data_IF_435602770619
#
_entry.id   IF_435602770619
#
_cell.length_a   1.000
_cell.length_b   1.000
_cell.length_c   1.000
_cell.angle_alpha   90.00
_cell.angle_beta   90.00
_cell.angle_gamma   90.00
#
_symmetry.space_group_name_H-M   'P 1'
#
loop_
_entity.id
_entity.type
_entity.pdbx_description
1 polymer ?
#
# COMPACT_ATOMS: atom_id res chain seq x y z
N UNK A 1 33.36 15.08 14.09
CA UNK A 1 32.39 15.69 13.48
C UNK A 1 31.24 14.68 13.15
N UNK A 2 29.80 14.56 14.24
CA UNK A 2 28.85 14.03 14.41
C UNK A 2 28.18 14.30 12.85
N UNK A 3 28.02 15.02 12.61
CA UNK A 3 27.42 15.09 10.95
C UNK A 3 28.24 14.87 10.11
N UNK A 4 29.72 14.73 10.04
CA UNK A 4 29.96 13.65 8.77
C UNK A 4 30.10 12.40 9.43
N UNK A 5 30.02 11.63 10.47
CA UNK A 5 29.90 10.75 11.08
C UNK A 5 28.60 10.41 10.13
N UNK A 6 27.38 10.81 10.49
CA UNK A 6 25.83 10.57 10.27
C UNK A 6 25.81 10.58 8.38
N UNK A 7 26.52 11.41 7.69
CA UNK A 7 26.69 11.97 6.52
C UNK A 7 27.16 10.44 5.82
N UNK A 8 28.41 10.16 6.27
CA UNK A 8 29.27 8.52 6.02
C UNK A 8 28.40 7.35 6.33
N UNK A 9 27.43 7.41 7.16
CA UNK A 9 27.03 6.38 7.37
C UNK A 9 25.43 6.27 6.86
N UNK A 10 25.10 7.75 6.03
CA UNK A 10 23.58 7.32 5.21
C UNK A 10 24.27 7.19 3.35
N UNK A 11 25.68 7.20 3.42
CA UNK A 11 26.36 7.02 2.39
C UNK A 11 26.62 5.84 1.69
N UNK A 12 26.54 4.66 3.05
CA UNK A 12 26.85 3.37 3.17
C UNK A 12 25.74 2.48 3.01
N UNK A 13 24.58 3.09 2.64
CA UNK A 13 22.74 2.28 2.67
C UNK A 13 23.25 2.57 1.03
N UNK A 14 24.01 1.94 0.09
CA UNK A 14 24.30 2.01 -1.29
C UNK A 14 23.72 0.23 -1.89
N UNK A 15 23.33 0.02 -2.80
CA UNK A 15 23.05 -0.90 -3.68
C UNK A 15 23.35 -2.07 -3.04
N UNK A 16 24.97 -2.43 -2.84
CA UNK A 16 25.43 -3.57 -2.58
C UNK A 16 24.66 -3.61 -1.51
N UNK A 17 25.14 -3.15 -0.29
CA UNK A 17 24.59 -3.52 0.98
C UNK A 17 23.14 -3.73 0.83
N UNK A 18 22.07 -3.24 0.75
CA UNK A 18 20.42 -3.59 0.36
C UNK A 18 20.44 -5.01 -0.18
N UNK A 19 21.21 -5.19 -1.58
CA UNK A 19 21.47 -6.55 -2.11
C UNK A 19 21.91 -7.62 -1.52
N UNK A 20 22.88 -6.99 -0.89
CA UNK A 20 23.39 -8.30 0.28
C UNK A 20 22.23 -8.82 1.75
N UNK A 21 21.50 -7.41 2.08
CA UNK A 21 20.68 -8.35 2.88
C UNK A 21 19.30 -9.22 2.41
N UNK A 22 18.64 -8.69 1.04
CA UNK A 22 18.38 -9.31 0.27
C UNK A 22 18.86 -11.04 -0.12
N UNK A 23 20.02 -11.18 -0.40
CA UNK A 23 20.59 -12.45 -0.69
C UNK A 23 20.87 -13.24 0.51
N UNK A 24 20.72 -12.12 1.94
CA UNK A 24 21.15 -13.28 3.12
C UNK A 24 19.61 -13.66 3.51
N UNK A 25 18.11 -13.00 3.63
CA UNK A 25 17.22 -13.51 3.14
C UNK A 25 16.87 -14.22 2.09
N UNK A 26 17.85 -14.77 1.18
CA UNK A 26 17.75 -15.62 0.47
C UNK A 26 16.15 -15.60 -0.37
N UNK A 27 16.06 -14.05 -1.16
CA UNK A 27 14.77 -13.77 -1.40
C UNK A 27 15.34 -12.31 -2.43
N UNK A 28 14.89 -12.49 -4.20
CA UNK A 28 15.28 -11.42 -4.84
C UNK A 28 13.92 -9.92 -4.48
N UNK A 29 14.60 -8.72 -4.30
CA UNK A 29 14.02 -7.92 -4.28
C UNK A 29 14.23 -6.11 -4.44
N UNK A 30 13.64 -5.58 -4.44
CA UNK A 30 14.32 -4.13 -4.46
C UNK A 30 13.17 -3.14 -3.80
N UNK A 31 13.78 -2.12 -3.05
CA UNK A 31 13.89 -1.20 -2.60
C UNK A 31 13.30 0.15 -3.26
N UNK A 32 12.19 0.71 -3.98
CA UNK A 32 12.16 1.89 -4.98
C UNK A 32 11.86 2.99 -3.56
N UNK A 33 12.24 4.18 -3.96
CA UNK A 33 12.39 5.63 -3.32
C UNK A 33 12.11 6.52 -4.39
N UNK A 34 10.67 7.17 -4.02
CA UNK A 34 10.07 8.62 -4.72
C UNK A 34 10.29 9.66 -4.17
N UNK A 35 10.83 10.55 -3.99
CA UNK A 35 10.82 12.08 -3.27
C UNK A 35 10.60 12.78 -3.61
N UNK A 36 9.23 12.64 -4.69
CA UNK A 36 8.54 13.64 -5.34
C UNK A 36 9.03 14.10 -6.58
N UNK A 37 10.57 13.90 -7.09
CA UNK A 37 10.65 14.27 -8.27
C UNK A 37 11.68 13.13 -9.03
N UNK A 38 12.26 12.19 -8.36
CA UNK A 38 12.88 11.10 -9.15
C UNK A 38 12.97 9.69 -8.26
N UNK A 39 12.77 8.70 -9.13
CA UNK A 39 13.19 7.55 -8.29
C UNK A 39 14.57 6.79 -8.24
N UNK A 40 14.71 6.40 -7.39
CA UNK A 40 16.09 5.41 -6.81
C UNK A 40 15.74 3.99 -6.50
N UNK A 41 16.17 3.32 -7.16
CA UNK A 41 16.18 1.25 -6.74
C UNK A 41 17.39 0.60 -6.38
N UNK A 42 17.07 -0.02 -5.44
CA UNK A 42 17.77 -0.50 -5.08
C UNK A 42 17.56 -2.24 -4.74
N UNK A 43 18.84 -3.26 -4.62
CA UNK A 43 18.44 -4.26 -4.75
C UNK A 43 19.42 -5.64 -5.15
N UNK A 44 18.76 -6.57 -4.98
CA UNK A 44 19.11 -8.14 -5.90
C UNK A 44 18.76 -8.07 -7.15
N UNK A 45 17.76 -7.02 -6.79
CA UNK A 45 16.81 -7.59 -8.99
C UNK A 45 16.22 -6.30 -8.86
N UNK A 46 16.78 -5.31 -9.32
CA UNK A 46 16.14 -4.15 -9.56
C UNK A 46 15.36 -3.90 -10.56
N UNK A 47 15.72 -4.57 -11.38
CA UNK A 47 14.37 -4.98 -12.79
C UNK A 47 13.22 -5.36 -12.05
N UNK A 48 12.61 -5.87 -11.10
CA UNK A 48 11.49 -5.53 -10.08
C UNK A 48 10.91 -4.33 -9.98
N UNK A 49 11.62 -3.36 -10.47
CA UNK A 49 10.93 -1.95 -9.74
C UNK A 49 9.75 -1.31 -11.01
N UNK A 50 10.35 -1.92 -12.09
CA UNK A 50 9.37 -1.64 -13.45
C UNK A 50 8.29 -3.13 -13.94
N UNK A 51 8.46 -4.27 -12.87
CA UNK A 51 7.91 -5.35 -12.95
C UNK A 51 6.35 -5.33 -12.92
N UNK A 52 5.29 -5.12 -13.30
CA UNK A 52 4.01 -5.93 -12.67
C UNK A 52 3.72 -6.91 -12.01
N UNK A 53 2.77 -6.40 -10.99
CA UNK A 53 2.62 -7.73 -9.93
C UNK A 53 0.92 -7.10 -9.19
N UNK A 54 0.33 -8.24 -9.32
CA UNK A 54 -1.37 -7.68 -7.98
C UNK A 54 -1.07 -7.08 -7.44
N UNK A 55 -1.36 -5.78 -6.86
CA UNK A 55 -1.14 -4.66 -5.74
C UNK A 55 -1.54 -5.98 -4.43
N UNK A 56 -2.13 -7.06 -4.08
CA UNK A 56 -2.87 -7.26 -3.36
C UNK A 56 -3.47 -6.36 -2.09
N UNK A 57 -3.06 -6.54 -0.63
CA UNK A 57 -3.45 -5.87 -0.12
C UNK A 57 -2.75 -4.96 0.01
N UNK A 58 -2.55 -4.18 -0.42
CA UNK A 58 -1.79 -2.64 -0.81
C UNK A 58 -3.05 -1.89 -1.45
N UNK A 59 -3.72 -2.69 -2.32
CA UNK A 59 -4.76 -2.08 -3.08
C UNK A 59 -5.99 -1.40 -1.64
N UNK A 60 -6.16 -1.88 -0.27
CA UNK A 60 -6.59 -1.46 0.62
C UNK A 60 -6.62 -0.08 1.00
N UNK A 61 -5.25 0.43 0.69
CA UNK A 61 -4.98 2.29 0.20
C UNK A 61 -6.21 3.49 -0.13
N UNK A 62 -6.08 2.64 -1.72
CA UNK A 62 -7.15 2.91 -2.46
C UNK A 62 -8.75 2.65 -2.28
N UNK A 63 -8.80 1.62 -2.18
CA UNK A 63 -10.03 1.12 -1.83
C UNK A 63 -11.01 1.78 -0.77
N UNK A 64 -10.13 1.94 0.47
CA UNK A 64 -10.50 2.60 1.69
C UNK A 64 -10.91 4.19 1.07
N UNK A 65 -9.73 4.98 0.15
CA UNK A 65 -9.74 6.08 -0.01
C UNK A 65 -10.75 6.36 -0.50
N UNK A 66 -11.29 5.62 -2.04
CA UNK A 66 -12.29 6.00 -3.07
C UNK A 66 -13.72 5.37 -1.71
N UNK A 67 -14.07 4.47 -0.76
CA UNK A 67 -15.60 4.27 0.04
C UNK A 67 -15.31 5.72 0.69
N UNK A 68 -14.34 6.31 1.39
CA UNK A 68 -14.41 7.63 2.05
C UNK A 68 -14.78 8.68 1.40
N UNK A 69 -14.01 8.69 0.29
CA UNK A 69 -14.26 9.77 -0.87
C UNK A 69 -15.67 9.98 -1.04
N UNK A 70 -16.07 8.91 -1.47
CA UNK A 70 -17.88 9.08 -1.69
C UNK A 70 -18.77 8.75 -1.03
N UNK A 71 -18.27 8.70 0.20
CA UNK A 71 -19.59 9.02 1.72
C UNK A 71 -20.22 7.50 1.77
N UNK A 72 -19.42 6.45 1.53
CA UNK A 72 -19.68 5.22 1.28
C UNK A 72 -19.46 4.46 3.15
N UNK A 73 -18.21 5.18 3.34
CA UNK A 73 -17.48 4.35 4.75
C UNK A 73 -16.87 5.54 5.08
N UNK A 74 -17.15 4.46 6.60
CA UNK A 74 -15.37 5.73 7.49
C UNK A 74 -14.58 5.03 7.97
N UNK A 75 -13.84 5.57 8.23
CA UNK A 75 -13.00 4.87 9.10
C UNK A 75 -13.12 4.13 10.62
N UNK A 76 -14.20 4.36 11.13
CA UNK A 76 -14.69 3.62 12.35
C UNK A 76 -16.23 2.83 12.30
N UNK A 77 -16.47 2.87 10.93
CA UNK A 77 -17.29 1.70 10.65
C UNK A 77 -17.37 0.33 10.97
N UNK A 78 -17.90 -0.42 11.76
CA UNK A 78 -18.14 -1.49 11.81
C UNK A 78 -18.43 -2.19 10.59
N UNK A 79 -17.73 -2.90 10.48
CA UNK A 79 -18.18 -4.42 9.75
C UNK A 79 -18.31 -5.47 10.64
N UNK A 80 -19.51 -6.16 10.43
CA UNK A 80 -20.22 -7.54 11.01
C UNK A 80 -19.42 -8.80 10.69
N UNK A 81 -19.02 -9.18 11.72
CA UNK A 81 -19.01 -10.89 11.19
C UNK A 81 -20.05 -11.72 11.55
N UNK A 82 -20.76 -12.03 10.12
CA UNK A 82 -22.34 -12.83 10.41
C UNK A 82 -21.77 -14.79 10.91
N UNK A 83 -21.00 -14.96 11.57
CA UNK A 83 -20.82 -16.48 11.76
C UNK A 83 -19.97 -16.95 10.36
N UNK A 84 -19.48 -16.77 9.03
CA UNK A 84 -19.13 -17.39 8.05
C UNK A 84 -17.31 -17.87 8.48
N UNK A 85 -16.99 -18.52 7.67
CA UNK A 85 -15.88 -19.10 7.94
C UNK A 85 -14.97 -17.97 7.15
N UNK A 86 -13.67 -17.39 7.55
CA UNK A 86 -12.65 -17.04 6.92
C UNK A 86 -11.17 -17.40 7.16
N UNK A 87 -11.04 -17.23 6.00
CA UNK A 87 -9.40 -17.73 5.75
C UNK A 87 -8.77 -17.69 7.22
N UNK A 88 -8.43 -16.69 7.81
CA UNK A 88 -8.01 -16.63 9.40
C UNK A 88 -9.25 -16.53 10.48
N UNK A 89 -8.98 -17.52 11.28
CA UNK A 89 -9.64 -17.22 12.41
C UNK A 89 -10.06 -15.90 13.69
N UNK A 90 -8.39 -14.95 13.49
CA UNK A 90 -8.35 -13.26 13.84
C UNK A 90 -9.56 -12.81 12.76
N UNK A 91 -9.51 -13.04 11.63
CA UNK A 91 -10.37 -12.38 10.74
C UNK A 91 -11.96 -12.44 11.45
N UNK A 92 -12.39 -13.48 12.06
CA UNK A 92 -13.81 -13.83 12.49
C UNK A 92 -14.15 -13.21 13.60
N UNK A 93 -14.57 -12.09 13.47
CA UNK A 93 -14.70 -10.54 14.14
C UNK A 93 -15.55 -9.32 13.40
N UNK A 94 -16.11 -8.66 14.27
CA UNK A 94 -16.58 -7.27 14.37
C UNK A 94 -14.82 -6.59 14.04
N UNK A 95 -14.99 -5.94 12.62
CA UNK A 95 -13.92 -4.99 12.60
C UNK A 95 -14.17 -3.73 12.08
N UNK A 96 -13.67 -2.41 13.15
CA UNK A 96 -13.46 -1.14 11.69
C UNK A 96 -12.71 -1.52 10.41
N UNK A 97 -13.22 -0.17 9.54
CA UNK A 97 -12.40 -0.57 8.68
C UNK A 97 -10.38 0.00 8.86
N UNK A 98 -10.64 0.68 10.22
CA UNK A 98 -9.28 1.01 10.37
C UNK A 98 -8.48 -0.23 10.78
N UNK A 99 -9.36 -1.17 11.76
CA UNK A 99 -8.82 -2.49 12.20
C UNK A 99 -8.65 -3.56 11.10
N UNK A 100 -9.32 -3.42 10.46
CA UNK A 100 -9.35 -3.96 8.71
C UNK A 100 -7.75 -4.35 8.21
N UNK A 101 -7.42 -2.84 7.99
CA UNK A 101 -6.89 -2.43 7.26
C UNK A 101 -5.29 -3.01 7.94
N UNK A 102 -4.79 -2.91 9.29
CA UNK A 102 -4.50 -3.37 10.10
C UNK A 102 -4.27 -5.02 9.91
N UNK A 103 -4.95 -5.66 10.26
CA UNK A 103 -5.57 -6.75 10.24
C UNK A 103 -5.51 -7.43 9.14
N UNK A 104 -5.23 -6.78 7.63
CA UNK A 104 -5.57 -6.86 6.21
C UNK A 104 -6.24 -8.68 5.92
N UNK A 105 -7.76 -7.53 6.64
CA UNK A 105 -8.89 -8.42 6.15
C UNK A 105 -9.16 -8.38 5.19
N UNK A 106 -9.25 -9.16 3.99
CA UNK A 106 -9.47 -9.16 2.83
C UNK A 106 -11.29 -8.88 3.05
N UNK A 107 -12.01 -10.21 3.32
CA UNK A 107 -13.49 -10.16 3.53
C UNK A 107 -14.07 -9.20 3.88
N UNK A 108 -13.47 -7.93 4.37
CA UNK A 108 -13.79 -6.42 5.04
C UNK A 108 -14.05 -5.98 3.20
N UNK A 109 -12.49 -5.27 2.91
CA UNK A 109 -12.58 -4.99 1.61
C UNK A 109 -12.81 -5.28 0.68
N UNK A 110 -13.31 -6.90 0.36
CA UNK A 110 -14.64 -7.09 -0.47
C UNK A 110 -16.59 -6.58 0.11
N UNK A 111 -16.56 -6.47 0.65
CA UNK A 111 -17.86 -5.85 1.47
C UNK A 111 -17.73 -4.37 0.89
N UNK A 112 -16.73 -3.77 1.18
CA UNK A 112 -16.46 -2.05 1.22
C UNK A 112 -16.66 -2.26 -0.87
N UNK A 113 -15.72 -3.00 -1.85
CA UNK A 113 -15.69 -3.30 -3.00
C UNK A 113 -16.91 -3.26 -3.71
N UNK A 114 -17.43 -4.30 -2.87
CA UNK A 114 -18.79 -4.45 -3.51
C UNK A 114 -19.60 -3.39 -3.01
N UNK A 115 -19.47 -2.46 -1.73
CA UNK A 115 -21.02 -1.78 -1.75
C UNK A 115 -20.41 -0.05 -2.87
N UNK A 116 -18.74 -0.24 -3.42
CA UNK A 116 -18.70 0.86 -4.20
C UNK A 116 -19.08 0.68 -5.37
N UNK A 117 -18.95 -0.94 -5.73
CA UNK A 117 -20.05 -1.06 -7.36
C UNK A 117 -18.71 -1.12 -8.17
N UNK A 118 -19.03 -1.62 -8.86
CA UNK A 118 -18.13 -1.86 -10.20
C UNK A 118 -17.85 -1.06 -11.37
N UNK A 119 -18.79 -0.30 -11.34
CA UNK A 119 -18.80 1.15 -12.23
C UNK A 119 -18.13 2.15 -11.89
N UNK A 120 -18.33 2.65 -10.66
CA UNK A 120 -17.73 3.55 -9.96
C UNK A 120 -16.15 3.16 -9.33
N UNK A 121 -16.26 1.93 -8.86
CA UNK A 121 -14.40 1.58 -8.76
C UNK A 121 -13.82 1.85 -10.02
N UNK A 122 -14.38 1.66 -11.40
CA UNK A 122 -13.55 1.48 -12.34
C UNK A 122 -13.53 3.03 -12.75
N UNK A 123 -13.94 4.02 -12.75
CA UNK A 123 -14.14 5.13 -13.38
C UNK A 123 -13.38 5.84 -11.85
N UNK A 124 -12.99 5.46 -10.58
CA UNK A 124 -12.38 6.07 -9.60
C UNK A 124 -11.06 5.62 -9.67
N UNK A 125 -10.70 4.65 -9.90
CA UNK A 125 -9.52 3.81 -10.09
C UNK A 125 -8.40 4.45 -11.59
N UNK A 126 -9.32 4.64 -12.20
CA UNK A 126 -8.89 5.41 -13.55
C UNK A 126 -8.63 6.60 -13.58
N UNK A 127 -9.52 7.43 -12.47
CA UNK A 127 -9.84 8.83 -12.43
C UNK A 127 -8.19 9.43 -11.53
N UNK A 128 -8.08 8.61 -10.81
CA UNK A 128 -7.32 8.66 -9.36
C UNK A 128 -5.92 8.31 -10.03
N UNK A 129 -6.16 6.99 -10.55
CA UNK A 129 -4.66 6.21 -11.39
C UNK A 129 -3.87 5.52 -10.37
N UNK A 130 -3.99 4.31 -10.93
CA UNK A 130 -3.53 3.29 -9.85
C UNK A 130 -2.66 1.96 -11.32
N UNK A 131 -1.61 1.63 -11.09
CA UNK A 131 -1.11 0.90 -11.87
C UNK A 131 -1.52 1.01 -13.52
N UNK A 132 -2.35 -0.50 -13.73
CA UNK A 132 -2.64 -0.14 -15.36
C UNK A 132 -4.33 0.19 -14.83
N UNK A 133 -4.81 0.61 -14.23
CA UNK A 133 -5.72 0.99 -14.41
C UNK A 133 -6.91 0.17 -14.36
N UNK A 134 -6.87 -1.02 -14.57
CA UNK A 134 -7.49 -2.24 -15.56
C UNK A 134 -8.14 -2.69 -14.41
N UNK A 135 -9.44 -3.00 -13.72
CA UNK A 135 -9.96 -3.61 -12.79
C UNK A 135 -11.10 -4.79 -13.32
N UNK A 136 -11.39 -5.04 -14.72
CA UNK A 136 -11.83 -6.17 -15.38
C UNK A 136 -13.15 -5.85 -15.05
N UNK A 137 -14.08 -7.28 -14.81
CA UNK A 137 -15.67 -6.72 -14.60
C UNK A 137 -15.96 -7.25 -13.51
N UNK A 138 -15.29 -7.87 -12.62
CA UNK A 138 -15.66 -8.54 -10.99
C UNK A 138 -14.91 -7.66 -10.01
N UNK A 139 -15.83 -6.94 -9.63
CA UNK A 139 -15.49 -6.21 -8.54
C UNK A 139 -15.05 -6.64 -6.89
N UNK A 140 -14.85 -7.71 -6.42
CA UNK A 140 -14.22 -7.92 -5.10
C UNK A 140 -12.74 -8.80 -4.96
N UNK A 141 -12.34 -8.77 -6.60
CA UNK A 141 -11.44 -9.61 -6.20
C UNK A 141 -9.88 -9.55 -7.18
N UNK A 142 -10.19 -8.21 -8.08
CA UNK A 142 -9.42 -7.57 -9.20
C UNK A 142 -8.05 -7.16 -8.72
N UNK A 143 -7.74 -7.37 -7.54
CA UNK A 143 -6.43 -6.68 -6.86
C UNK A 143 -5.69 -8.12 -6.48
N UNK A 144 -6.55 -8.84 -6.41
CA UNK A 144 -5.88 -10.15 -5.85
C UNK A 144 -5.27 -11.22 -7.14
N UNK A 145 -6.26 -11.25 -7.92
CA UNK A 145 -6.20 -12.23 -9.25
C UNK A 145 -5.61 -11.64 -9.92
N UNK A 146 -5.69 -10.00 -10.68
CA UNK A 146 -5.92 -9.44 -11.47
C UNK A 146 -6.97 -9.35 -12.28
N UNK A 147 -7.51 -8.74 -12.86
CA UNK A 147 -6.43 -7.77 -14.28
C UNK A 147 -5.41 -6.57 -13.38
N UNK A 148 -5.79 -5.95 -12.78
CA UNK A 148 -5.07 -4.82 -11.54
C UNK A 148 -3.77 -5.33 -11.49
N UNK A 149 -2.68 -4.52 -12.32
CA UNK A 149 -1.55 -4.79 -11.30
C UNK A 149 -0.63 -3.44 -11.51
N UNK A 150 0.05 -3.52 -10.89
CA UNK A 150 1.13 -2.31 -10.81
C UNK A 150 2.28 -2.35 -10.04
N UNK A 151 3.62 -1.36 -10.43
CA UNK A 151 5.08 -1.74 -10.30
C UNK A 151 5.40 -1.17 -9.03
N UNK A 152 6.69 -1.46 -8.71
CA UNK A 152 7.10 -1.04 -7.09
C UNK A 152 7.45 0.43 -7.54
N UNK A 153 7.47 0.98 -8.67
CA UNK A 153 7.84 2.50 -8.93
C UNK A 153 6.25 3.37 -8.67
N UNK A 154 5.44 2.58 -9.13
CA UNK A 154 3.79 2.99 -9.38
C UNK A 154 3.65 3.10 -7.88
N UNK A 155 3.74 2.29 -7.53
CA UNK A 155 3.48 1.76 -5.39
C UNK A 155 4.03 3.22 -4.88
N UNK A 156 5.46 3.11 -4.84
CA UNK A 156 6.06 4.58 -4.42
C UNK A 156 5.39 5.61 -4.80
N UNK A 157 5.26 5.82 -5.82
CA UNK A 157 4.77 7.66 -6.50
C UNK A 157 3.17 7.27 -5.97
N UNK A 158 2.44 6.43 -5.93
CA UNK A 158 1.03 6.63 -5.28
C UNK A 158 1.38 6.82 -3.68
N UNK A 159 2.45 6.30 -3.05
CA UNK A 159 2.41 6.36 -1.50
C UNK A 159 2.81 7.81 -1.29
N UNK A 160 3.65 8.20 -1.56
CA UNK A 160 4.11 9.85 -1.95
C UNK A 160 2.82 10.76 -2.20
N UNK A 161 1.90 10.74 -3.06
CA UNK A 161 1.05 11.41 -3.49
C UNK A 161 -0.37 11.26 -2.24
N UNK A 162 -0.37 10.44 -1.68
CA UNK A 162 -1.43 9.74 -0.71
C UNK A 162 -0.69 10.43 0.51
N UNK A 163 0.57 10.60 0.85
CA UNK A 163 1.52 11.31 2.30
C UNK A 163 1.32 12.87 1.66
N UNK A 164 1.22 13.43 0.73
CA UNK A 164 1.39 14.73 0.62
C UNK A 164 0.00 15.51 0.21
N UNK A 165 -1.26 14.38 0.32
CA UNK A 165 -2.82 15.18 -0.49
C UNK A 165 -2.56 15.60 -1.77
N UNK A 166 -1.89 14.94 -2.61
CA UNK A 166 -1.57 14.94 -4.01
C UNK A 166 -2.64 14.51 -5.13
N UNK A 167 -3.12 13.28 -4.12
CA UNK A 167 -4.41 12.82 -5.51
C UNK A 167 -5.61 13.30 -5.56
N UNK A 168 -6.59 13.02 -6.51
CA UNK A 168 -7.39 14.46 -7.37
C UNK A 168 -8.53 13.81 -6.47
N UNK A 169 -8.43 13.70 -4.85
CA UNK A 169 -9.67 13.37 -3.88
C UNK A 169 -9.55 14.67 -2.84
N UNK A 170 -10.57 14.84 -1.87
CA UNK A 170 -10.13 16.13 -1.08
C UNK A 170 -9.13 15.54 -0.16
N UNK A 171 -8.66 16.37 0.88
CA UNK A 171 -7.34 16.66 1.74
C UNK A 171 -8.00 15.51 2.75
N UNK A 172 -9.23 15.81 3.47
CA UNK A 172 -9.74 15.30 4.19
C UNK A 172 -9.91 13.61 4.31
N UNK A 173 -9.95 13.18 3.26
CA UNK A 173 -10.37 11.80 2.63
C UNK A 173 -8.70 10.79 2.81
N UNK A 174 -8.23 11.66 2.07
CA UNK A 174 -6.68 11.15 2.13
C UNK A 174 -6.18 11.21 3.67
N UNK A 175 -6.04 12.37 4.35
CA UNK A 175 -5.98 12.33 5.84
C UNK A 175 -6.24 10.77 6.38
N UNK A 176 -7.47 11.08 6.11
CA UNK A 176 -8.15 9.76 7.06
C UNK A 176 -7.52 8.44 6.68
N UNK A 177 -7.53 8.38 5.26
CA UNK A 177 -6.51 7.28 4.64
C UNK A 177 -4.89 6.79 5.51
N UNK A 178 -4.02 7.89 5.17
CA UNK A 178 -3.03 8.69 6.18
C UNK A 178 -2.48 8.03 7.65
N UNK A 179 -3.86 8.39 8.35
CA UNK A 179 -3.88 7.70 9.93
C UNK A 179 -4.13 6.38 10.55
N UNK A 180 -5.21 5.73 9.50
CA UNK A 180 -5.36 4.07 8.92
C UNK A 180 -3.91 3.71 8.65
N UNK A 181 -3.24 4.29 7.81
CA UNK A 181 -1.60 3.24 7.81
C UNK A 181 -0.87 3.62 8.59
N UNK A 182 -1.22 4.07 10.41
CA UNK A 182 -0.17 4.51 10.60
C UNK A 182 0.46 3.56 11.54
N UNK A 183 1.65 3.10 11.61
CA UNK A 183 2.22 1.50 12.13
C UNK A 183 2.94 1.87 13.33
N UNK A 184 4.10 2.91 13.11
CA UNK A 184 4.74 3.08 14.50
C UNK A 184 5.61 4.34 14.43
N UNK A 185 6.46 4.46 15.53
CA UNK A 185 7.23 5.73 16.00
C UNK A 185 8.29 5.34 16.30
N UNK A 186 9.20 5.88 15.48
CA UNK A 186 10.96 5.30 15.96
C UNK A 186 11.78 6.31 15.67
N UNK A 187 12.57 6.44 16.71
CA UNK A 187 13.44 7.86 17.25
C UNK A 187 12.83 9.05 16.56
N UNK A 188 11.13 9.61 16.80
CA UNK A 188 10.54 10.60 16.25
C UNK A 188 10.36 10.34 15.26
N UNK A 189 10.65 9.81 14.16
CA UNK A 189 10.07 9.02 12.85
C UNK A 189 8.86 8.48 13.13
N UNK A 190 7.82 9.13 12.19
CA UNK A 190 6.69 8.42 12.07
C UNK A 190 6.83 7.57 10.82
N UNK A 191 6.39 6.32 11.31
CA UNK A 191 6.23 5.19 9.74
C UNK A 191 4.57 4.72 9.65
N UNK A 192 4.56 4.97 8.18
CA UNK A 192 3.24 4.56 7.73
C UNK A 192 3.49 3.64 6.53
N UNK A 193 2.57 2.51 6.64
CA UNK A 193 2.94 1.26 5.70
C UNK A 193 1.47 0.34 5.74
N UNK A 194 1.63 -0.21 4.24
CA UNK A 194 0.88 -1.29 4.03
C UNK A 194 1.63 -2.48 3.32
N UNK A 195 1.57 -3.73 4.08
CA UNK A 195 2.04 -5.07 3.22
C UNK A 195 1.01 -5.68 2.74
N UNK A 196 1.32 -6.38 1.70
CA UNK A 196 0.38 -7.29 1.04
C UNK A 196 1.11 -8.45 0.57
N UNK A 197 0.72 -9.45 0.15
CA UNK A 197 1.07 -10.87 -0.41
C UNK A 197 0.19 -10.86 -2.05
N UNK A 198 1.06 -11.40 -2.56
CA UNK A 198 0.24 -11.31 -4.57
C UNK A 198 0.76 -12.79 -4.74
N UNK A 199 -0.45 -13.78 -4.50
CA UNK A 199 -0.13 -15.14 -4.65
C UNK A 199 -0.29 -15.32 -6.30
N UNK A 200 -0.77 -14.81 -7.26
CA UNK A 200 -0.40 -15.02 -8.95
C UNK A 200 0.63 -14.83 -9.05
N UNK A 201 1.22 -15.16 -10.01
CA UNK A 201 2.66 -15.28 -11.00
C UNK A 201 2.46 -13.67 -11.80
N UNK A 202 3.78 -13.46 -11.75
CA UNK A 202 4.43 -13.13 -11.13
C UNK A 202 4.30 -12.99 -9.46
N UNK A 203 4.81 -13.92 -8.26
CA UNK A 203 4.79 -13.74 -7.30
C UNK A 203 5.05 -12.59 -6.04
N UNK A 204 4.61 -11.59 -5.15
CA UNK A 204 5.02 -10.56 -5.03
C UNK A 204 4.72 -10.40 -3.15
N UNK A 205 5.84 -10.23 -2.38
CA UNK A 205 5.60 -9.41 -1.03
C UNK A 205 5.33 -7.67 -1.45
N UNK A 206 4.53 -7.62 -1.02
CA UNK A 206 4.32 -5.68 -0.93
C UNK A 206 4.96 -5.04 0.75
N UNK A 207 5.66 -4.09 0.77
CA UNK A 207 5.49 -3.37 2.14
C UNK A 207 5.95 -1.74 1.40
N UNK A 208 4.61 -0.85 1.23
CA UNK A 208 4.34 0.26 0.72
C UNK A 208 3.80 1.42 1.66
N UNK A 209 4.75 2.03 1.48
CA UNK A 209 4.67 3.63 2.49
C UNK A 209 5.39 4.36 2.35
N UNK A 210 5.29 5.11 3.77
CA UNK A 210 6.24 6.78 4.01
C UNK A 210 6.80 6.50 5.61
N UNK A 211 7.76 7.72 5.55
CA UNK A 211 8.34 7.91 6.77
C UNK A 211 8.15 9.43 7.32
N UNK A 212 7.36 10.14 7.91
CA UNK A 212 7.26 11.61 8.22
C UNK A 212 8.68 11.95 9.41
N UNK A 213 9.70 12.45 9.21
CA UNK A 213 10.47 12.62 9.61
C UNK A 213 10.01 13.85 11.14
N UNK A 214 10.74 13.95 12.26
CA UNK A 214 10.46 14.73 13.44
C UNK A 214 10.19 16.25 13.28
N UNK A 215 10.88 16.71 11.98
CA UNK A 215 10.81 18.26 11.52
C UNK A 215 9.82 18.33 9.92
N UNK A 216 9.24 17.44 9.70
CA UNK A 216 8.51 17.45 8.22
C UNK A 216 9.13 16.79 7.32
#
# INVERSE_FOLDING_TARGET
>A
NQKSVKLIQQQQLNNATISSLFEQAKTNGVITIYDGNSYASYGNNVSRANTYYVPASTFKMLNALIGIENGLTTPDEVYKWRGEKRLFPTWEKDMTLTQAMTASAVPVYQELARRIGLNRMQNEVKRIGFGNSNIGNKVDDFWLVGPLKITPQQEAKFAYKLANNKLPVSSASQEKVQTMLFNEEVNGNKVYAKSGWGDVEPQVGWLTGWVVKPNG
#
